data_IF_453504339990
#
_entry.id   IF_453504339990
#
_cell.length_a   1.000
_cell.length_b   1.000
_cell.length_c   1.000
_cell.angle_alpha   90.00
_cell.angle_beta   90.00
_cell.angle_gamma   90.00
#
_symmetry.space_group_name_H-M   'P 1'
#
loop_
_entity.id
_entity.type
_entity.pdbx_description
1 polymer ?
#
# COMPACT_ATOMS: atom_id res chain seq x y z
N UNK A 1 17.25 24.01 -4.89
CA UNK A 1 17.07 24.23 -6.35
C UNK A 1 15.49 23.82 -6.59
N UNK A 2 14.95 24.81 -7.00
CA UNK A 2 13.45 24.78 -7.33
C UNK A 2 13.06 24.16 -8.77
N UNK A 3 13.24 22.78 -8.68
CA UNK A 3 12.60 22.05 -9.25
C UNK A 3 11.29 22.14 -10.06
N UNK A 4 11.10 22.96 -10.99
CA UNK A 4 9.69 23.58 -11.17
C UNK A 4 8.34 22.64 -10.31
N UNK A 5 7.80 23.06 -9.82
CA UNK A 5 6.19 22.37 -9.18
C UNK A 5 5.75 21.57 -10.83
N UNK A 6 5.74 22.02 -11.76
CA UNK A 6 5.04 21.64 -12.88
C UNK A 6 5.75 20.07 -13.24
N UNK A 7 7.02 20.14 -13.27
CA UNK A 7 7.21 19.25 -13.26
C UNK A 7 6.84 17.90 -12.39
N UNK A 8 7.21 18.33 -10.91
CA UNK A 8 7.10 17.03 -9.97
C UNK A 8 5.22 16.94 -10.49
N UNK A 9 4.60 17.59 -10.46
CA UNK A 9 2.69 17.26 -10.83
C UNK A 9 2.81 16.20 -11.83
N UNK A 10 3.30 16.80 -13.16
CA UNK A 10 3.62 15.57 -14.23
C UNK A 10 4.28 14.18 -14.13
N UNK A 11 5.19 14.42 -13.17
CA UNK A 11 5.63 13.13 -12.92
C UNK A 11 4.75 12.31 -11.19
N UNK A 12 4.07 12.85 -10.71
CA UNK A 12 3.16 12.29 -9.77
C UNK A 12 1.77 11.77 -10.90
N UNK A 13 1.31 12.81 -11.49
CA UNK A 13 0.10 12.51 -12.55
C UNK A 13 0.74 10.77 -13.75
N UNK A 14 1.89 10.26 -13.94
CA UNK A 14 2.72 9.50 -14.49
C UNK A 14 2.70 8.31 -13.61
N UNK A 15 2.84 8.89 -12.47
CA UNK A 15 2.54 7.45 -11.38
C UNK A 15 1.07 7.28 -11.00
N UNK A 16 0.88 8.26 -10.64
CA UNK A 16 -0.55 7.75 -10.65
C UNK A 16 -1.15 6.85 -11.54
N UNK A 17 -0.85 7.63 -12.92
CA UNK A 17 -1.43 6.74 -14.45
C UNK A 17 -1.03 4.93 -14.53
N UNK A 18 0.79 5.04 -14.11
CA UNK A 18 1.25 3.63 -13.94
C UNK A 18 0.45 2.63 -13.34
N UNK A 19 -0.09 3.37 -11.92
CA UNK A 19 -0.96 2.34 -11.22
C UNK A 19 -2.30 1.90 -11.18
N UNK A 20 -2.73 3.22 -12.00
CA UNK A 20 -3.96 3.10 -12.91
C UNK A 20 -4.10 2.09 -14.24
N UNK A 21 -3.65 1.84 -14.61
CA UNK A 21 -2.54 0.78 -15.81
C UNK A 21 -2.45 -0.85 -15.26
N UNK A 22 -1.52 -0.40 -14.24
CA UNK A 22 -1.30 -1.82 -13.90
C UNK A 22 -2.05 -3.18 -13.40
N UNK A 23 -4.11 -1.69 -12.54
CA UNK A 23 -4.27 -2.37 -11.61
C UNK A 23 -6.23 -2.63 -12.07
N UNK A 24 -6.33 -3.35 -13.42
CA UNK A 24 -7.22 -3.40 -13.89
C UNK A 24 -8.46 -4.44 -13.00
N UNK A 25 -9.35 -4.28 -13.42
CA UNK A 25 -10.83 -4.31 -12.80
C UNK A 25 -11.45 -5.18 -14.13
N UNK A 26 -11.87 -6.60 -13.04
CA UNK A 26 -12.82 -7.23 -14.10
C UNK A 26 -14.74 -6.69 -13.68
N UNK A 27 -15.18 -5.82 -14.50
CA UNK A 27 -16.76 -5.29 -14.45
C UNK A 27 -17.53 -6.50 -14.48
N UNK A 28 -17.57 -7.74 -15.09
CA UNK A 28 -18.26 -9.26 -14.96
C UNK A 28 -18.27 -9.90 -13.67
N UNK A 29 -17.64 -9.85 -13.21
CA UNK A 29 -17.13 -10.30 -11.75
C UNK A 29 -18.43 -10.15 -10.61
N UNK A 30 -19.41 -11.41 -10.15
CA UNK A 30 -21.00 -10.92 -9.62
C UNK A 30 -20.29 -10.83 -8.28
N UNK A 31 -21.14 -10.04 -7.62
CA UNK A 31 -21.16 -8.86 -6.03
C UNK A 31 -20.40 -10.98 -5.40
N UNK A 32 -21.36 -12.01 -5.27
CA UNK A 32 -20.81 -13.06 -5.01
C UNK A 32 -19.29 -13.07 -4.70
N UNK A 33 -19.17 -13.03 -6.24
CA UNK A 33 -17.85 -13.61 -6.31
C UNK A 33 -16.47 -12.93 -5.66
N UNK A 34 -17.10 -11.85 -6.44
CA UNK A 34 -15.93 -10.75 -5.70
C UNK A 34 -16.00 -10.55 -4.13
N UNK A 35 -16.82 -10.97 -3.18
CA UNK A 35 -16.90 -11.25 -2.12
C UNK A 35 -15.97 -12.39 -1.38
N UNK A 36 -15.95 -13.69 -2.24
CA UNK A 36 -15.06 -14.57 -1.84
C UNK A 36 -13.92 -14.50 -2.62
N UNK A 37 -13.72 -13.95 -3.27
CA UNK A 37 -12.34 -13.71 -4.08
C UNK A 37 -11.53 -12.40 -2.34
N UNK A 38 -12.01 -11.54 -2.57
CA UNK A 38 -11.54 -10.59 -1.01
C UNK A 38 -11.28 -11.49 0.05
N UNK A 39 -12.44 -11.79 0.55
CA UNK A 39 -12.06 -13.20 1.81
C UNK A 39 -10.86 -14.12 1.29
N UNK A 40 -10.55 -14.60 0.11
CA UNK A 40 -9.27 -15.62 0.68
C UNK A 40 -8.12 -14.73 0.28
N UNK A 41 -8.18 -13.53 -0.91
CA UNK A 41 -6.92 -12.71 -0.66
C UNK A 41 -6.87 -12.28 0.78
N UNK A 42 -7.69 -11.93 1.52
CA UNK A 42 -7.35 -11.44 3.13
C UNK A 42 -6.84 -12.50 3.83
N UNK A 43 -7.11 -14.10 3.84
CA UNK A 43 -6.70 -15.29 4.16
C UNK A 43 -5.61 -15.34 3.78
N UNK A 44 -5.14 -14.68 2.57
CA UNK A 44 -3.34 -15.33 2.32
C UNK A 44 -2.71 -13.99 1.80
N UNK A 45 -2.11 -13.21 3.14
CA UNK A 45 -1.27 -11.76 2.73
C UNK A 45 -0.62 -11.81 1.37
N UNK A 46 0.30 -12.99 1.35
CA UNK A 46 1.10 -12.78 -0.32
C UNK A 46 0.50 -12.78 -1.21
N UNK A 47 -0.54 -13.76 -1.49
CA UNK A 47 -1.39 -13.25 -2.46
C UNK A 47 -2.30 -12.20 -2.73
N UNK A 48 -1.98 -11.88 -1.68
CA UNK A 48 -3.51 -10.45 -1.31
C UNK A 48 -1.93 -9.37 -1.99
N UNK A 49 -0.86 -9.04 -1.65
CA UNK A 49 0.21 -8.25 -2.20
C UNK A 49 0.32 -8.28 -3.86
N UNK A 50 0.50 -9.64 -3.91
CA UNK A 50 0.17 -9.88 -5.75
C UNK A 50 -1.24 -9.65 -6.23
N UNK A 51 -1.69 -9.50 -6.08
CA UNK A 51 -3.19 -8.74 -6.59
C UNK A 51 -3.29 -7.77 -6.16
N UNK A 52 -2.91 -6.99 -5.44
CA UNK A 52 -2.93 -5.52 -4.99
C UNK A 52 -2.09 -4.88 -5.60
N UNK A 53 -1.05 -5.09 -5.94
CA UNK A 53 0.33 -4.47 -6.17
C UNK A 53 1.19 -5.41 -7.53
N UNK A 54 0.66 -6.08 -8.40
CA UNK A 54 1.04 -6.45 -9.66
C UNK A 54 2.39 -6.18 -10.61
N UNK A 55 3.06 -4.52 -10.30
CA UNK A 55 3.38 -4.09 -11.01
C UNK A 55 5.12 -4.26 -9.84
N UNK A 56 4.71 -4.52 -8.92
CA UNK A 56 5.91 -5.02 -8.14
C UNK A 56 6.18 -6.45 -7.98
N UNK A 57 5.78 -7.57 -7.93
CA UNK A 57 5.88 -8.98 -8.15
C UNK A 57 6.08 -9.28 -9.94
N UNK A 58 7.09 -8.52 -10.47
CA UNK A 58 7.52 -9.57 -11.59
C UNK A 58 8.19 -10.41 -11.43
N UNK A 59 8.70 -10.81 -10.45
CA UNK A 59 9.51 -12.07 -9.85
C UNK A 59 9.04 -12.19 -8.28
N UNK A 60 8.79 -13.65 -8.01
CA UNK A 60 8.10 -14.36 -6.39
C UNK A 60 9.58 -13.37 -5.84
N UNK A 61 8.68 -12.70 -4.38
CA UNK A 61 9.24 -12.35 -3.30
C UNK A 61 10.30 -13.00 -2.60
N UNK A 62 11.57 -13.05 -2.24
CA UNK A 62 12.43 -13.42 -1.62
C UNK A 62 11.85 -14.17 -0.17
N UNK A 63 12.76 -15.29 0.40
CA UNK A 63 11.73 -16.00 1.54
C UNK A 63 12.06 -15.14 2.94
N UNK A 64 12.75 -14.17 2.97
CA UNK A 64 13.09 -13.14 4.37
C UNK A 64 11.89 -11.92 4.09
N UNK A 65 11.50 -11.58 2.70
CA UNK A 65 10.06 -10.66 2.63
C UNK A 65 8.82 -11.36 3.04
N UNK A 66 8.98 -12.39 2.48
CA UNK A 66 7.65 -13.41 3.58
C UNK A 66 7.67 -13.84 4.94
N UNK A 67 8.48 -13.75 5.27
CA UNK A 67 8.79 -14.35 6.39
C UNK A 67 8.72 -12.80 7.04
N UNK A 68 9.35 -11.90 7.16
CA UNK A 68 9.01 -10.67 8.00
C UNK A 68 7.34 -10.13 7.37
N UNK A 69 6.74 -10.44 6.71
CA UNK A 69 5.50 -10.00 6.32
C UNK A 69 4.71 -10.91 7.34
N UNK A 70 4.57 -12.10 7.26
CA UNK A 70 4.13 -12.94 7.70
C UNK A 70 4.42 -12.94 9.67
N UNK A 71 5.33 -12.62 10.16
CA UNK A 71 5.70 -12.64 11.41
C UNK A 71 4.87 -11.13 11.67
N UNK A 72 4.86 -10.38 11.28
CA UNK A 72 4.60 -9.07 11.03
C UNK A 72 2.91 -8.85 11.56
N UNK A 73 2.34 -9.68 10.30
CA UNK A 73 1.01 -9.48 10.04
C UNK A 73 0.20 -10.48 10.97
N UNK A 74 0.71 -11.81 11.47
CA UNK A 74 0.76 -12.58 12.24
C UNK A 74 0.83 -12.10 13.77
N UNK A 75 1.43 -11.49 14.24
CA UNK A 75 1.00 -11.20 15.77
C UNK A 75 0.71 -9.90 15.91
N UNK A 76 0.22 -8.64 14.88
CA UNK A 76 -0.26 -7.83 14.77
C UNK A 76 -1.83 -8.35 15.29
N UNK A 77 -2.42 -9.36 14.17
CA UNK A 77 -3.71 -10.33 14.29
C UNK A 77 -3.71 -11.14 15.90
N UNK A 78 -2.69 -11.16 16.11
CA UNK A 78 -3.18 -12.09 17.27
C UNK A 78 -3.43 -11.44 18.94
N UNK A 79 -1.92 -10.22 18.51
CA UNK A 79 -1.84 -9.56 19.84
C UNK A 79 -2.41 -8.06 20.32
N UNK A 80 -2.80 -7.28 19.09
CA UNK A 80 -3.48 -6.24 18.18
C UNK A 80 -2.36 -5.03 18.49
N UNK A 81 -1.16 -5.22 18.53
CA UNK A 81 0.32 -4.58 18.69
C UNK A 81 0.88 -5.67 18.39
N UNK A 82 2.22 -4.75 17.66
CA UNK A 82 3.77 -5.27 17.42
C UNK A 82 4.87 -4.31 17.48
N UNK A 83 5.95 -4.46 17.84
CA UNK A 83 7.31 -3.62 17.80
C UNK A 83 7.97 -4.93 17.68
N UNK A 84 8.91 -4.23 15.85
CA UNK A 84 10.17 -5.08 15.28
C UNK A 84 10.80 -3.90 14.99
N UNK A 85 12.35 -4.94 15.37
CA UNK A 85 13.58 -3.99 14.02
C UNK A 85 13.81 -4.67 12.86
N UNK A 86 13.78 -4.59 11.99
CA UNK A 86 14.12 -5.32 10.41
C UNK A 86 15.55 -4.74 10.35
N UNK A 87 16.67 -5.95 10.58
CA UNK A 87 18.30 -5.52 10.19
C UNK A 87 18.41 -5.92 9.07
N UNK A 88 17.95 -5.14 7.63
CA UNK A 88 18.35 -5.50 6.38
C UNK A 88 19.49 -4.43 5.55
N UNK A 89 20.01 -5.20 4.91
CA UNK A 89 20.97 -4.31 3.78
C UNK A 89 20.40 -3.09 2.92
N UNK A 90 21.10 -2.06 2.61
CA UNK A 90 20.37 -1.21 1.45
C UNK A 90 19.84 -2.08 0.31
N UNK A 91 19.18 -1.30 -0.71
CA UNK A 91 18.57 -2.32 -1.94
C UNK A 91 17.64 -3.33 -1.59
N UNK A 92 17.43 -4.01 -0.24
CA UNK A 92 16.62 -4.77 -0.18
C UNK A 92 15.31 -4.79 -0.68
N UNK A 93 14.22 -3.42 -1.16
CA UNK A 93 13.19 -3.00 -0.91
C UNK A 93 12.45 -2.93 0.12
N UNK A 94 12.49 -2.99 1.48
CA UNK A 94 12.16 -3.14 2.48
C UNK A 94 11.08 -1.80 2.80
N UNK A 95 11.31 -0.50 2.18
CA UNK A 95 9.95 0.64 2.51
C UNK A 95 8.56 0.23 1.76
N UNK A 96 9.30 -0.69 0.38
CA UNK A 96 7.93 -1.22 -0.89
C UNK A 96 7.47 -2.32 -0.13
N UNK A 97 8.06 -3.59 0.37
CA UNK A 97 7.63 -4.83 1.34
C UNK A 97 6.96 -4.14 3.08
N UNK A 98 7.11 -3.25 3.49
CA UNK A 98 6.81 -2.40 4.83
C UNK A 98 5.40 -1.81 3.91
N UNK A 99 5.53 -0.96 2.98
CA UNK A 99 3.99 -0.13 2.26
C UNK A 99 3.09 -1.52 2.00
N UNK A 100 3.26 -2.35 1.94
CA UNK A 100 2.16 -3.60 1.53
C UNK A 100 2.22 -3.69 2.43
N UNK A 101 2.23 -4.50 3.63
CA UNK A 101 2.24 -4.82 4.87
C UNK A 101 1.17 -4.06 5.92
N UNK A 102 1.46 -2.36 5.47
CA UNK A 102 1.15 -1.64 6.86
C UNK A 102 -0.11 -1.30 5.56
N UNK A 103 -0.45 -1.18 4.05
CA UNK A 103 -1.66 -1.12 3.56
C UNK A 103 -2.46 -2.13 3.80
N UNK A 104 -2.19 -3.54 4.01
CA UNK A 104 -2.83 -4.84 4.30
C UNK A 104 -3.63 -4.21 5.50
N UNK A 105 -2.46 -3.95 6.98
CA UNK A 105 -3.18 -3.92 8.46
C UNK A 105 -4.38 -2.88 8.04
N UNK A 106 -4.11 -1.62 6.98
CA UNK A 106 -5.37 -0.87 7.07
C UNK A 106 -6.47 -0.75 6.36
N UNK A 107 -6.45 -1.52 5.05
CA UNK A 107 -7.39 -1.55 4.25
C UNK A 107 -8.47 -3.11 4.98
N UNK A 108 -7.60 -3.65 5.66
CA UNK A 108 -8.52 -4.79 6.28
C UNK A 108 -9.18 -4.48 7.75
N UNK A 109 -9.41 -3.13 8.01
CA UNK A 109 -9.71 -2.53 9.27
C UNK A 109 -8.94 -2.73 10.93
N UNK A 110 -7.41 -3.00 10.72
CA UNK A 110 -6.43 -3.44 11.64
C UNK A 110 -5.95 -2.57 12.42
N UNK A 111 -5.19 -1.67 11.24
CA UNK A 111 -4.25 -0.29 11.85
C UNK A 111 -5.32 0.92 11.01
N UNK A 112 -5.69 2.11 11.97
CA UNK A 112 -6.06 2.86 11.73
C UNK A 112 -5.50 4.70 11.47
N UNK A 113 -3.91 4.27 11.68
CA UNK A 113 -3.28 5.41 11.77
C UNK A 113 -1.94 4.87 11.42
N UNK A 114 -1.27 5.76 10.46
CA UNK A 114 -0.17 5.85 10.01
C UNK A 114 0.45 6.99 10.69
N UNK A 115 2.32 7.07 10.91
CA UNK A 115 3.04 7.62 11.23
C UNK A 115 4.16 7.14 10.71
N UNK A 116 4.61 7.51 9.39
CA UNK A 116 6.13 7.60 8.87
C UNK A 116 7.21 8.28 9.27
N UNK A 117 8.37 7.80 10.22
CA UNK A 117 9.54 8.76 10.08
C UNK A 117 10.58 8.15 9.60
N UNK A 118 11.28 9.29 9.23
CA UNK A 118 12.44 8.71 8.59
C UNK A 118 13.61 10.01 9.10
N UNK A 119 15.25 10.00 8.68
CA UNK A 119 16.05 11.34 8.56
C UNK A 119 15.74 12.17 8.32
N UNK A 120 14.64 12.38 7.81
CA UNK A 120 14.27 14.01 7.46
C UNK A 120 12.93 14.10 6.67
N UNK A 121 12.69 15.00 6.71
CA UNK A 121 11.17 15.54 6.31
C UNK A 121 10.53 14.89 4.90
N UNK A 122 11.53 15.16 4.03
CA UNK A 122 11.16 15.15 2.26
C UNK A 122 11.06 13.66 2.28
N UNK A 123 11.99 12.74 2.85
CA UNK A 123 12.37 11.43 2.85
C UNK A 123 10.83 10.79 3.42
N UNK A 124 10.59 11.16 4.23
CA UNK A 124 9.05 10.34 4.61
C UNK A 124 7.75 10.81 3.85
N UNK A 125 7.87 11.99 3.77
CA UNK A 125 6.81 12.70 2.78
C UNK A 125 6.93 11.72 1.15
N UNK A 126 8.15 11.87 0.71
CA UNK A 126 8.14 11.00 -0.43
C UNK A 126 7.96 9.43 -0.40
N UNK A 127 7.92 9.03 0.68
CA UNK A 127 7.46 7.62 1.17
C UNK A 127 6.19 7.34 1.24
N UNK A 128 5.59 8.43 2.28
CA UNK A 128 4.40 8.59 2.10
C UNK A 128 3.35 8.70 1.19
N UNK A 129 3.93 9.59 -0.07
CA UNK A 129 3.13 9.60 -0.93
C UNK A 129 2.99 8.47 -1.37
N UNK A 130 3.87 7.29 -1.76
CA UNK A 130 3.48 6.01 -2.18
C UNK A 130 2.58 5.07 -1.51
N UNK A 131 1.88 5.63 0.01
CA UNK A 131 1.13 4.88 0.15
C UNK A 131 -0.68 6.03 -0.40
N UNK A 132 -0.24 7.41 -0.41
CA UNK A 132 -1.57 8.14 -0.79
C UNK A 132 -1.53 7.69 -2.22
N UNK A 133 -0.77 7.69 -3.29
CA UNK A 133 -0.94 7.03 -4.52
C UNK A 133 -1.69 5.72 -4.49
N UNK A 134 -1.42 5.04 -3.81
CA UNK A 134 -2.10 3.54 -4.04
C UNK A 134 -3.50 3.87 -3.70
N UNK A 135 -3.84 4.34 -2.63
CA UNK A 135 -5.32 4.50 -1.80
C UNK A 135 -5.83 5.00 -3.17
N UNK A 136 -5.67 6.57 -3.62
CA UNK A 136 -6.30 7.46 -4.54
C UNK A 136 -6.25 6.51 -6.08
N UNK A 137 -4.93 5.94 -6.54
CA UNK A 137 -4.94 5.55 -7.75
C UNK A 137 -5.59 4.13 -8.07
N UNK A 138 -4.99 2.94 -7.35
CA UNK A 138 -5.17 1.98 -7.26
C UNK A 138 -6.72 1.19 -7.46
N UNK A 139 -6.83 1.18 -8.88
CA UNK A 139 -8.36 0.74 -9.20
C UNK A 139 -8.95 -0.86 -8.13
N UNK A 140 -7.92 -1.69 -7.99
CA UNK A 140 -8.39 -2.93 -7.40
C UNK A 140 -8.99 -3.00 -6.30
N UNK A 141 -7.71 -1.30 -5.25
CA UNK A 141 -8.02 -1.23 -4.11
C UNK A 141 -9.74 -0.24 -4.03
N UNK A 142 -9.59 0.90 -4.89
CA UNK A 142 -10.96 1.26 -5.15
C UNK A 142 -11.97 0.35 -4.63
N UNK A 143 -12.27 -0.65 -5.77
CA UNK A 143 -12.94 -1.25 -6.23
C UNK A 143 -13.17 -2.51 -4.75
N UNK A 144 -12.26 -3.14 -4.40
CA UNK A 144 -12.61 -3.69 -3.56
C UNK A 144 -12.99 -3.15 -1.92
N UNK A 145 -12.34 -2.07 -1.71
CA UNK A 145 -12.45 -1.59 -0.39
C UNK A 145 -13.07 -0.07 -0.43
N UNK A 146 -13.17 0.27 -1.33
CA UNK A 146 -13.75 1.77 -1.83
C UNK A 146 -13.00 2.89 -2.17
N UNK A 147 -13.59 3.81 -2.65
CA UNK A 147 -12.36 5.36 -1.99
C UNK A 147 -12.02 5.72 -0.89
N UNK A 148 -10.52 5.83 -1.11
CA UNK A 148 -9.92 5.98 0.45
C UNK A 148 -9.65 7.41 0.42
N UNK A 149 -9.66 8.62 -0.15
CA UNK A 149 -9.22 9.85 -0.45
C UNK A 149 -10.63 10.80 0.01
N UNK A 150 -10.46 11.21 1.40
CA UNK A 150 -11.41 11.94 1.97
C UNK A 150 -11.28 13.74 1.45
N UNK A 151 -11.79 14.41 0.55
CA UNK A 151 -11.88 15.81 0.07
C UNK A 151 -11.74 16.42 1.11
N UNK A 152 -10.44 17.71 1.10
CA UNK A 152 -10.33 18.75 1.97
C UNK A 152 -9.15 18.05 3.24
N UNK A 153 -8.66 16.37 3.02
CA UNK A 153 -7.55 16.09 3.43
C UNK A 153 -6.90 15.00 3.17
N UNK A 154 -6.28 15.57 2.33
CA UNK A 154 -5.23 15.06 1.56
C UNK A 154 -4.19 15.62 0.61
N UNK A 155 -3.76 16.07 1.52
CA UNK A 155 -2.39 16.53 1.21
C UNK A 155 -0.90 15.91 1.00
N UNK A 156 0.16 16.31 0.92
CA UNK A 156 1.19 15.83 1.00
C UNK A 156 1.89 15.63 2.39
N UNK A 157 2.28 14.83 3.02
CA UNK A 157 2.76 14.66 4.10
C UNK A 157 1.97 14.30 5.52
N UNK A 158 0.77 14.91 4.64
CA UNK A 158 -0.71 14.38 5.95
C UNK A 158 -1.82 14.01 4.44
N UNK A 159 -2.83 12.72 5.34
CA UNK A 159 -3.84 12.41 4.53
C UNK A 159 -4.80 12.17 5.79
N UNK A 160 -5.95 12.08 5.44
CA UNK A 160 -7.00 11.42 5.98
C UNK A 160 -7.87 10.03 5.47
N UNK A 161 -8.02 9.02 5.24
CA UNK A 161 -8.70 8.01 4.82
C UNK A 161 -10.04 8.43 4.97
N UNK A 162 -10.94 8.02 4.25
CA UNK A 162 -12.80 8.00 4.65
C UNK A 162 -13.30 7.07 5.71
N UNK A 163 -12.38 6.15 6.26
CA UNK A 163 -13.31 5.29 7.31
C UNK A 163 -12.53 5.21 8.42
#
# INVERSE_FOLDING_TARGET
MALSTKNALIDWEKFRESIRKSTPVDLTESISDKKKRIAALEADPQKWKEYYFPSYFKYPSPQFHLNASKRLLTNFEQKGHWYEVRNWARGLAKPTTTMMDVLNLVLTGKLRNIIYTSSTYDAAEAFLSKYQAQLDSNRRIINDYGKQELPGSWSAGDFTTRG
#
